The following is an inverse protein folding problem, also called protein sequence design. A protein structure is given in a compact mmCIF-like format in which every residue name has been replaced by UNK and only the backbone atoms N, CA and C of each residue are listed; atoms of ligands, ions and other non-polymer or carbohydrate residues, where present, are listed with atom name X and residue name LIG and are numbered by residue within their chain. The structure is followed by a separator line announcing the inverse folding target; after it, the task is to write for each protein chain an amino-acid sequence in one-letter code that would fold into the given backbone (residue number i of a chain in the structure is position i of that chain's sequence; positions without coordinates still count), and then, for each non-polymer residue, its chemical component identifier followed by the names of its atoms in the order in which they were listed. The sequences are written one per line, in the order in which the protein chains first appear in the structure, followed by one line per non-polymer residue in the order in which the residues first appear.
data_IF_626769856014
#
_entry.id   IF_626769856014
#
_cell.length_a   1.000
_cell.length_b   1.000
_cell.length_c   1.000
_cell.angle_alpha   90.00
_cell.angle_beta   90.00
_cell.angle_gamma   90.00
#
_symmetry.space_group_name_H-M   'P 1'
#
loop_
_entity.id
_entity.type
_entity.pdbx_description
1 polymer ?
#
# COMPACT_ATOMS: atom_id res chain seq x y z
N UNK A 1 -24.97 -8.29 25.39
CA UNK A 1 -23.47 -8.01 24.74
C UNK A 1 -22.43 -9.22 25.15
N UNK A 2 -22.27 -10.22 23.77
CA UNK A 2 -20.98 -10.82 24.58
C UNK A 2 -19.59 -9.51 24.95
N UNK A 3 -19.41 -10.33 26.10
CA UNK A 3 -17.99 -9.31 26.13
C UNK A 3 -17.06 -9.61 25.20
N UNK A 4 -16.83 -9.18 24.35
CA UNK A 4 -15.68 -9.22 23.16
C UNK A 4 -14.59 -8.79 24.04
N UNK A 5 -13.76 -9.85 24.71
CA UNK A 5 -12.44 -9.46 25.45
C UNK A 5 -11.54 -9.06 24.41
N UNK A 6 -10.92 -7.96 24.07
CA UNK A 6 -9.80 -7.58 23.69
C UNK A 6 -8.91 -8.52 23.74
N UNK A 7 -8.23 -9.42 22.54
CA UNK A 7 -6.96 -10.07 22.91
C UNK A 7 -6.32 -9.04 22.99
N UNK A 8 -5.47 -8.64 23.65
CA UNK A 8 -4.03 -7.76 24.00
C UNK A 8 -3.18 -7.98 22.70
N UNK A 9 -2.93 -7.33 22.05
CA UNK A 9 -1.90 -6.99 21.08
C UNK A 9 -0.82 -7.63 21.10
N UNK A 10 -0.45 -7.40 22.92
CA UNK A 10 1.02 -7.61 23.28
C UNK A 10 1.10 -9.16 23.22
N UNK A 11 0.24 -10.22 22.88
CA UNK A 11 0.25 -11.69 22.67
C UNK A 11 0.67 -11.88 21.46
N UNK A 12 0.98 -11.13 20.37
CA UNK A 12 0.58 -11.46 19.03
C UNK A 12 2.17 -11.40 18.88
N UNK A 13 2.97 -12.80 18.52
CA UNK A 13 4.42 -12.43 18.54
C UNK A 13 4.87 -12.96 16.81
N UNK A 14 4.00 -12.78 16.39
CA UNK A 14 4.30 -13.35 15.16
C UNK A 14 4.05 -11.90 13.79
N UNK A 15 5.17 -11.67 12.55
CA UNK A 15 6.08 -12.69 12.60
C UNK A 15 7.33 -12.94 13.58
N UNK A 16 8.26 -14.18 13.23
CA UNK A 16 9.37 -14.44 13.93
C UNK A 16 10.54 -13.67 13.85
N UNK A 17 11.88 -13.47 13.89
CA UNK A 17 12.68 -12.79 13.65
C UNK A 17 12.89 -12.72 12.35
N UNK A 18 13.17 -13.66 11.67
CA UNK A 18 13.10 -14.23 10.55
C UNK A 18 12.19 -14.10 9.36
N UNK A 19 10.56 -14.07 9.75
CA UNK A 19 9.99 -13.04 8.98
C UNK A 19 9.15 -14.29 8.74
N UNK A 20 8.80 -15.22 9.45
CA UNK A 20 7.60 -16.55 9.64
C UNK A 20 6.83 -16.18 10.62
N UNK A 21 5.30 -17.01 9.85
CA UNK A 21 4.50 -17.14 10.42
C UNK A 21 4.20 -18.73 10.83
N UNK A 22 5.34 -19.32 11.80
CA UNK A 22 5.23 -20.89 11.84
C UNK A 22 5.98 -21.62 10.78
N UNK A 23 5.22 -22.03 9.98
CA UNK A 23 5.96 -22.84 8.60
C UNK A 23 5.41 -22.27 7.64
N UNK A 24 4.82 -21.09 7.66
CA UNK A 24 4.50 -19.94 6.57
C UNK A 24 5.89 -18.63 6.48
N UNK A 25 5.65 -17.92 5.13
CA UNK A 25 6.28 -16.70 5.81
C UNK A 25 8.10 -16.41 5.43
N UNK A 26 8.78 -15.94 5.35
CA UNK A 26 10.35 -15.70 5.70
C UNK A 26 10.61 -14.89 4.13
N UNK A 27 11.58 -14.87 4.07
CA UNK A 27 12.28 -13.84 2.92
C UNK A 27 12.96 -14.54 1.81
N UNK A 28 11.92 -14.56 0.49
CA UNK A 28 12.86 -15.02 -0.56
C UNK A 28 12.77 -14.35 -1.84
N UNK A 29 13.67 -13.53 -1.39
CA UNK A 29 14.05 -11.98 -2.46
C UNK A 29 15.57 -12.82 -3.25
N UNK A 30 15.76 -12.16 -4.30
CA UNK A 30 17.06 -12.07 -4.73
C UNK A 30 17.78 -11.83 -4.23
N UNK A 31 19.44 -12.03 -4.12
CA UNK A 31 20.77 -11.66 -3.47
C UNK A 31 20.99 -10.26 -3.66
N UNK A 32 20.67 -9.79 -4.86
CA UNK A 32 20.84 -8.28 -5.00
C UNK A 32 19.86 -7.72 -4.05
N UNK A 33 18.72 -8.13 -3.69
CA UNK A 33 17.82 -6.78 -2.67
C UNK A 33 17.79 -7.69 -1.23
N UNK A 34 18.96 -8.16 -1.14
CA UNK A 34 18.83 -8.61 0.31
C UNK A 34 19.74 -7.59 1.36
N UNK A 35 20.34 -6.33 0.65
CA UNK A 35 20.58 -5.43 1.76
C UNK A 35 19.73 -4.17 1.50
N UNK A 36 18.94 -4.23 0.72
CA UNK A 36 17.42 -3.20 0.91
C UNK A 36 16.29 -4.20 1.40
N UNK A 37 16.31 -5.25 1.61
CA UNK A 37 15.13 -5.83 2.83
C UNK A 37 16.03 -5.64 4.37
N UNK A 38 17.36 -5.65 4.16
CA UNK A 38 17.86 -5.88 5.09
C UNK A 38 17.85 -4.49 6.00
N UNK A 39 17.81 -3.36 5.19
CA UNK A 39 17.63 -1.66 5.20
C UNK A 39 16.37 -1.58 6.06
N UNK A 40 15.09 -1.98 5.30
CA UNK A 40 13.92 -1.99 5.15
C UNK A 40 13.88 -2.90 7.29
N UNK A 41 14.36 -3.78 7.32
CA UNK A 41 13.80 -4.17 8.71
C UNK A 41 14.44 -3.66 9.88
N UNK A 42 15.63 -3.24 9.50
CA UNK A 42 16.21 -2.49 10.61
C UNK A 42 15.20 -0.57 10.97
N UNK A 43 14.68 -0.38 9.54
CA UNK A 43 14.04 0.64 9.79
C UNK A 43 12.69 0.07 10.51
N UNK A 44 11.69 -0.06 10.04
CA UNK A 44 10.84 -1.11 10.35
C UNK A 44 10.59 -0.93 12.11
N UNK A 45 11.87 -2.02 12.70
CA UNK A 45 12.45 -2.26 13.66
C UNK A 45 12.31 -1.03 14.63
N UNK A 46 13.17 -0.33 14.29
CA UNK A 46 13.06 1.25 14.91
C UNK A 46 12.38 1.94 15.09
N UNK A 47 11.17 1.76 13.72
CA UNK A 47 9.86 3.36 13.91
C UNK A 47 8.82 2.40 14.35
N UNK A 48 8.59 1.00 14.19
CA UNK A 48 7.23 0.12 14.55
C UNK A 48 6.27 0.68 16.12
N UNK A 49 7.21 1.35 16.92
CA UNK A 49 7.48 1.78 18.21
C UNK A 49 7.63 3.17 18.75
N UNK A 50 8.06 3.63 17.70
CA UNK A 50 8.28 4.90 17.98
C UNK A 50 7.00 5.59 17.97
N UNK A 51 7.06 6.49 18.96
CA UNK A 51 5.78 7.36 19.44
C UNK A 51 5.59 8.58 18.55
N UNK A 52 7.22 9.19 18.17
CA UNK A 52 6.55 10.45 17.03
C UNK A 52 5.77 9.73 15.66
N UNK A 53 6.58 8.86 15.30
CA UNK A 53 6.25 8.12 14.04
C UNK A 53 5.12 7.59 14.31
N UNK A 54 4.27 7.15 15.02
CA UNK A 54 2.70 6.63 15.62
C UNK A 54 2.18 7.55 15.75
N UNK A 55 2.45 8.79 16.13
CA UNK A 55 1.59 10.00 16.26
C UNK A 55 1.32 10.65 14.95
N UNK A 56 2.55 10.84 14.50
CA UNK A 56 2.58 11.05 13.00
C UNK A 56 1.48 10.32 12.19
N UNK A 57 1.39 9.41 11.89
CA UNK A 57 0.79 8.01 11.23
C UNK A 57 -0.64 8.09 11.75
N UNK A 58 -0.98 8.33 13.22
CA UNK A 58 -2.17 8.52 13.44
C UNK A 58 -3.23 9.67 12.91
N UNK A 59 -1.76 10.81 13.54
CA UNK A 59 -2.65 11.49 12.60
C UNK A 59 -2.91 12.05 11.16
N UNK A 60 -2.24 11.30 9.93
CA UNK A 60 -1.97 11.29 8.91
C UNK A 60 -3.18 10.30 8.41
N UNK A 61 -3.66 9.30 9.14
CA UNK A 61 -4.98 8.16 8.85
C UNK A 61 -6.30 9.36 9.67
N UNK A 62 -5.99 9.64 10.27
CA UNK A 62 -7.56 10.48 10.74
C UNK A 62 -7.75 11.59 10.20
N UNK A 63 -6.76 12.94 9.70
CA UNK A 63 -7.19 14.18 9.37
C UNK A 63 -6.68 14.27 7.29
N UNK A 64 -6.23 12.83 6.93
CA UNK A 64 -5.66 13.01 5.85
C UNK A 64 -6.47 12.04 4.62
N UNK A 65 -6.17 10.82 5.12
CA UNK A 65 -6.93 9.26 4.70
C UNK A 65 -8.62 9.34 5.51
N UNK A 66 -9.26 9.68 6.60
CA UNK A 66 -10.50 9.96 6.65
C UNK A 66 -10.75 8.33 7.30
N UNK A 67 -9.65 8.10 8.65
CA UNK A 67 -9.97 7.06 9.25
C UNK A 67 -10.01 7.28 10.46
N UNK A 68 -10.75 6.36 11.27
CA UNK A 68 -11.57 4.95 10.62
C UNK A 68 -12.89 5.31 10.17
N UNK A 69 -12.75 4.80 8.90
CA UNK A 69 -14.14 5.11 7.83
C UNK A 69 -15.06 4.13 8.59
N UNK A 70 -16.52 4.93 8.49
CA UNK A 70 -18.01 4.48 8.93
C UNK A 70 -17.78 2.80 8.69
N UNK A 71 -19.22 2.58 8.94
CA UNK A 71 -20.11 1.49 8.88
C UNK A 71 -21.43 1.93 8.52
N UNK A 72 -22.09 1.37 7.79
CA UNK A 72 -23.39 1.94 6.76
C UNK A 72 -24.43 0.59 6.82
N UNK A 73 -25.13 0.55 7.77
CA UNK A 73 -26.19 -0.37 7.11
C UNK A 73 -27.21 -0.01 6.07
N UNK A 74 -26.93 -0.74 5.29
CA UNK A 74 -27.69 -1.19 3.94
C UNK A 74 -29.42 -1.59 4.22
N UNK A 75 -30.00 -0.82 4.81
CA UNK A 75 -31.34 -1.07 5.18
C UNK A 75 -32.59 -1.12 4.29
N UNK A 76 -31.79 -0.41 3.27
CA UNK A 76 -33.22 -0.76 2.34
C UNK A 76 -32.48 -2.08 1.52
N UNK A 77 -31.62 -2.52 1.30
CA UNK A 77 -30.92 -3.30 0.45
C UNK A 77 -31.42 -4.85 1.23
N UNK A 78 -31.38 -4.72 2.39
CA UNK A 78 -31.56 -5.64 3.82
C UNK A 78 -32.72 -6.40 3.33
N UNK A 79 -33.84 -5.10 3.33
CA UNK A 79 -34.93 -5.63 3.36
C UNK A 79 -35.76 -5.78 1.67
N UNK A 80 -34.97 -5.63 0.97
CA UNK A 80 -35.26 -6.00 -0.31
C UNK A 80 -34.50 -7.43 -0.81
N UNK A 81 -33.15 -7.80 -0.24
CA UNK A 81 -32.74 -9.33 -0.38
C UNK A 81 -33.86 -10.08 0.51
N UNK A 82 -34.17 -9.42 1.81
CA UNK A 82 -34.62 -10.79 2.45
C UNK A 82 -33.08 -11.79 3.49
N UNK A 83 -33.50 -12.27 4.49
CA UNK A 83 -32.20 -12.95 5.50
C UNK A 83 -31.34 -11.56 6.26
N UNK A 84 -30.40 -11.54 5.51
CA UNK A 84 -28.99 -11.52 6.49
C UNK A 84 -29.33 -9.92 6.27
N UNK A 85 -28.78 -9.33 7.65
CA UNK A 85 -28.64 -7.74 7.71
C UNK A 85 -27.35 -7.28 6.95
N UNK A 86 -27.39 -6.45 6.46
CA UNK A 86 -26.49 -6.14 5.17
C UNK A 86 -25.24 -4.85 5.70
N UNK A 87 -24.48 -4.70 6.53
CA UNK A 87 -23.53 -3.80 6.47
C UNK A 87 -22.60 -3.28 5.77
N UNK A 88 -21.97 -1.87 5.29
CA UNK A 88 -21.08 -2.02 4.29
C UNK A 88 -19.67 -1.23 5.11
N UNK A 89 -18.28 -1.47 5.44
CA UNK A 89 -17.63 -0.67 5.54
C UNK A 89 -16.91 -0.08 4.65
N UNK A 90 -17.23 1.23 4.53
CA UNK A 90 -17.04 2.31 4.11
C UNK A 90 -15.90 3.06 3.55
N UNK A 91 -14.13 2.29 2.78
CA UNK A 91 -13.44 2.48 2.09
C UNK A 91 -13.07 2.81 1.21
N UNK A 92 -14.68 3.56 0.28
CA UNK A 92 -14.99 4.00 -0.54
C UNK A 92 -14.70 5.60 -0.03
N UNK A 93 -14.98 5.72 1.08
CA UNK A 93 -14.61 7.26 1.83
C UNK A 93 -13.54 7.92 2.17
N UNK A 94 -12.78 6.73 2.09
CA UNK A 94 -11.30 7.09 2.25
C UNK A 94 -10.41 8.27 1.10
N UNK A 95 -9.49 9.36 1.79
CA UNK A 95 -9.03 9.80 0.34
C UNK A 95 -8.88 8.59 -0.89
N UNK A 96 -8.60 9.31 -2.16
CA UNK A 96 -8.54 8.62 -3.16
C UNK A 96 -9.55 7.51 -3.63
N UNK A 97 -10.51 7.25 -2.40
CA UNK A 97 -12.09 6.57 -2.85
C UNK A 97 -11.47 5.21 -2.66
N UNK A 98 -10.68 4.50 -2.23
CA UNK A 98 -10.46 3.18 -1.61
C UNK A 98 -9.82 2.75 -0.68
N UNK A 99 -9.74 1.67 -0.22
CA UNK A 99 -8.21 1.11 0.76
C UNK A 99 -6.63 1.18 0.68
N UNK A 100 -6.51 1.53 -0.83
CA UNK A 100 -5.25 1.08 -0.78
C UNK A 100 -4.46 2.27 0.30
N UNK A 101 -4.62 3.33 0.18
CA UNK A 101 -4.28 5.04 0.82
C UNK A 101 -3.69 4.52 2.47
N UNK A 102 -4.44 3.57 3.03
CA UNK A 102 -4.08 2.96 4.26
C UNK A 102 -2.66 2.19 4.45
N UNK A 103 -2.90 1.36 3.28
CA UNK A 103 -1.29 1.04 3.39
C UNK A 103 -0.31 1.71 2.66
N UNK A 104 0.18 2.71 1.56
CA UNK A 104 0.86 3.17 1.41
C UNK A 104 1.18 4.45 2.08
N UNK A 105 0.44 5.02 2.95
CA UNK A 105 0.66 6.40 4.26
C UNK A 105 1.64 5.75 4.75
N UNK A 106 1.52 4.56 5.25
CA UNK A 106 3.02 4.21 6.36
C UNK A 106 4.08 3.58 5.76
N UNK A 107 3.94 3.06 4.46
CA UNK A 107 4.98 2.37 3.70
C UNK A 107 5.97 4.00 2.87
N UNK A 108 5.23 4.61 2.60
CA UNK A 108 6.02 6.34 2.27
C UNK A 108 6.54 7.32 3.05
N UNK A 109 5.81 7.24 4.53
CA UNK A 109 6.65 7.81 5.89
C UNK A 109 7.48 6.83 6.25
N UNK A 110 7.76 5.36 6.42
CA UNK A 110 8.82 4.45 6.19
C UNK A 110 9.94 5.03 5.21
N UNK A 111 9.54 5.46 4.16
CA UNK A 111 10.43 5.77 2.39
C UNK A 111 11.34 6.80 2.84
N UNK A 112 10.49 8.14 3.56
CA UNK A 112 11.06 9.66 3.63
C UNK A 112 11.77 9.06 5.23
N UNK A 113 11.42 8.39 6.25
CA UNK A 113 12.57 8.33 7.46
C UNK A 113 13.93 7.68 6.86
N UNK A 114 13.55 6.42 5.76
CA UNK A 114 14.94 5.93 4.73
C UNK A 114 15.67 6.68 4.53
N UNK A 115 15.09 8.07 3.90
CA UNK A 115 16.24 9.26 3.00
C UNK A 115 15.66 8.72 2.04
N UNK A 116 14.69 8.18 1.33
CA UNK A 116 14.53 7.28 0.01
C UNK A 116 13.67 8.76 -1.19
N UNK A 117 14.05 9.51 -1.49
CA UNK A 117 13.83 10.26 -2.65
C UNK A 117 13.05 9.80 -3.77
N UNK A 118 12.61 8.04 -4.20
CA UNK A 118 12.27 8.05 -5.41
C UNK A 118 11.69 6.55 -4.51
N UNK A 119 10.00 6.47 -5.16
CA UNK A 119 8.96 5.64 -5.43
C UNK A 119 8.70 4.94 -6.18
N UNK A 120 9.03 3.98 -6.24
CA UNK A 120 8.08 2.99 -7.27
C UNK A 120 6.89 2.20 -6.74
N UNK A 121 5.76 2.03 -7.79
CA UNK A 121 5.07 0.96 -7.32
C UNK A 121 4.49 -0.04 -8.55
N UNK A 122 3.90 -1.13 -8.50
CA UNK A 122 2.90 -1.49 -9.39
C UNK A 122 1.21 -1.30 -9.20
N UNK A 123 1.01 -1.17 -10.52
CA UNK A 123 -0.80 -1.37 -10.17
C UNK A 123 -1.29 -1.81 -11.31
N UNK A 124 -2.37 -2.80 -11.16
CA UNK A 124 -3.43 -3.31 -12.13
C UNK A 124 -4.51 -2.31 -12.36
N UNK A 125 -5.86 -2.15 -11.84
CA UNK A 125 -6.76 -1.51 -11.56
C UNK A 125 -6.44 -0.15 -11.43
N UNK A 126 -5.57 -0.16 -11.02
CA UNK A 126 -4.68 2.09 -10.90
C UNK A 126 -5.21 2.37 -9.63
N UNK A 127 -5.83 1.42 -8.59
CA UNK A 127 -6.45 1.93 -7.06
C UNK A 127 -5.08 2.25 -6.29
N UNK A 128 -3.92 1.36 -6.35
CA UNK A 128 -2.26 1.65 -5.98
C UNK A 128 -1.86 2.17 -6.22
N UNK A 129 -1.95 2.43 -7.47
CA UNK A 129 -0.77 3.36 -8.33
C UNK A 129 -1.22 4.90 -7.89
N UNK A 130 -2.89 5.19 -7.84
CA UNK A 130 -3.35 6.43 -7.40
C UNK A 130 -3.01 6.90 -6.05
N UNK A 131 -3.08 6.11 -5.10
CA UNK A 131 -2.64 6.01 -3.60
C UNK A 131 -1.44 6.13 -3.54
N UNK A 132 -0.48 5.63 -4.04
CA UNK A 132 0.89 6.16 -4.01
C UNK A 132 1.02 6.87 -4.95
N UNK A 133 0.86 8.05 -6.08
CA UNK A 133 0.89 9.07 -6.42
C UNK A 133 0.57 10.29 -5.57
N UNK A 134 -0.70 10.06 -4.90
CA UNK A 134 -1.13 10.72 -4.10
C UNK A 134 -0.76 11.14 -2.74
N UNK A 135 0.11 10.24 -2.34
CA UNK A 135 0.99 10.19 -1.19
C UNK A 135 2.44 11.02 -1.02
N UNK A 136 2.89 10.53 -2.57
CA UNK A 136 4.40 11.15 -3.35
C UNK A 136 4.30 12.38 -3.23
N UNK A 137 3.11 13.17 -4.35
CA UNK A 137 2.72 14.33 -4.27
C UNK A 137 2.97 14.92 -2.97
N UNK A 138 1.89 14.42 -1.79
CA UNK A 138 1.83 14.88 -0.36
C UNK A 138 3.16 15.22 0.15
N UNK A 139 4.27 14.21 -0.05
CA UNK A 139 5.40 14.46 0.66
C UNK A 139 6.84 14.67 -0.39
N UNK A 140 6.44 15.27 -1.32
CA UNK A 140 7.57 15.71 -2.29
C UNK A 140 8.33 14.34 -2.68
N UNK A 141 8.14 13.52 -2.92
CA UNK A 141 8.81 12.50 -3.50
C UNK A 141 8.47 12.35 -4.64
N UNK A 142 9.88 11.74 -5.84
CA UNK A 142 9.40 11.29 -6.98
C UNK A 142 8.70 9.86 -7.35
N UNK A 143 7.87 9.70 -8.05
CA UNK A 143 6.66 8.43 -8.12
C UNK A 143 6.57 7.87 -9.67
N UNK A 144 7.10 6.96 -9.65
CA UNK A 144 7.01 6.12 -10.60
C UNK A 144 6.28 4.83 -10.48
N UNK A 145 5.16 4.60 -11.53
CA UNK A 145 4.06 3.61 -11.17
C UNK A 145 4.09 2.68 -12.54
N UNK A 146 4.55 1.45 -12.17
CA UNK A 146 4.41 0.53 -13.79
C UNK A 146 3.04 -0.22 -13.69
N UNK A 147 2.48 -0.19 -14.54
CA UNK A 147 1.28 -0.37 -15.22
C UNK A 147 0.87 -1.37 -16.74
N UNK A 148 0.31 -2.42 -16.66
CA UNK A 148 0.32 -3.13 -17.85
C UNK A 148 -0.43 -2.55 -19.05
N UNK A 149 0.33 -2.42 -20.14
CA UNK A 149 -0.22 -1.68 -21.50
C UNK A 149 -1.82 -1.62 -21.61
N UNK A 150 -2.58 -2.79 -21.13
CA UNK A 150 -3.54 -3.30 -21.41
C UNK A 150 -4.75 -2.41 -19.83
N UNK A 151 -3.87 -3.03 -18.93
CA UNK A 151 -4.70 -2.06 -18.01
C UNK A 151 -4.69 -0.43 -18.18
N UNK A 152 -3.82 0.15 -18.45
CA UNK A 152 -3.23 1.63 -18.89
C UNK A 152 -4.82 2.16 -20.04
N UNK A 153 -4.90 0.86 -20.80
CA UNK A 153 -6.24 1.60 -21.64
C UNK A 153 -7.46 1.58 -20.73
N UNK A 154 -7.61 0.28 -20.09
CA UNK A 154 -8.89 -0.18 -19.40
C UNK A 154 -9.07 0.97 -18.35
N UNK A 155 -8.22 1.34 -17.65
CA UNK A 155 -7.96 2.33 -16.49
C UNK A 155 -7.41 3.99 -16.73
N UNK A 156 -7.91 4.30 -18.05
CA UNK A 156 -7.88 5.68 -17.94
C UNK A 156 -7.78 6.80 -17.44
N UNK A 157 -8.63 6.55 -16.43
CA UNK A 157 -9.19 7.74 -15.61
C UNK A 157 -8.49 7.47 -14.00
N UNK A 158 -8.10 6.70 -13.75
CA UNK A 158 -6.91 6.25 -12.76
C UNK A 158 -5.23 6.58 -13.26
N UNK A 159 -4.91 6.35 -14.14
CA UNK A 159 -3.98 6.77 -15.50
C UNK A 159 -3.69 8.49 -15.61
N UNK A 160 -4.82 9.27 -15.48
CA UNK A 160 -5.14 10.66 -15.93
C UNK A 160 -4.82 11.17 -14.44
N UNK A 161 -5.39 10.46 -13.42
CA UNK A 161 -5.90 11.04 -11.76
C UNK A 161 -3.95 10.90 -11.61
N UNK A 162 -3.12 9.97 -11.92
CA UNK A 162 -1.47 9.35 -11.28
C UNK A 162 -0.55 10.65 -11.86
N UNK A 163 -0.91 11.25 -13.20
CA UNK A 163 -0.05 12.13 -13.98
C UNK A 163 -0.50 13.29 -13.71
N UNK A 164 -1.84 13.70 -12.99
CA UNK A 164 -2.26 15.12 -12.37
C UNK A 164 -1.84 15.39 -11.21
N UNK A 165 -0.75 14.28 -10.72
CA UNK A 165 -0.71 14.25 -9.55
C UNK A 165 1.44 14.13 -9.57
N UNK A 166 1.31 14.52 -10.65
CA UNK A 166 2.90 14.32 -10.81
C UNK A 166 3.47 13.27 -10.89
N UNK A 167 2.72 11.86 -10.97
CA UNK A 167 3.67 10.75 -11.16
C UNK A 167 4.17 10.24 -12.69
N UNK A 168 5.09 9.72 -13.16
CA UNK A 168 5.33 9.15 -14.20
C UNK A 168 4.64 7.10 -14.50
N UNK A 169 3.80 7.38 -15.26
CA UNK A 169 2.76 6.23 -15.34
C UNK A 169 3.82 5.35 -16.75
N UNK A 170 4.37 3.97 -16.22
CA UNK A 170 5.01 3.66 -17.46
C UNK A 170 4.29 2.69 -17.52
N UNK A 171 4.51 2.16 -18.89
CA UNK A 171 3.14 0.93 -19.46
C UNK A 171 4.08 0.14 -20.23
N UNK A 172 3.72 -1.22 -19.43
CA UNK A 172 4.51 -2.47 -19.43
C UNK A 172 3.55 -2.87 -20.74
N UNK A 173 4.47 -3.61 -21.69
CA UNK A 173 4.31 -3.71 -23.25
C UNK A 173 4.79 -5.53 -23.13
N UNK A 174 5.47 -6.05 -21.59
CA UNK A 174 6.14 -7.61 -22.39
C UNK A 174 4.68 -8.31 -21.67
N UNK A 175 5.07 -9.64 -21.92
CA UNK A 175 3.68 -10.58 -21.52
C UNK A 175 2.45 -10.15 -21.64
N UNK A 176 1.82 -10.52 -21.19
CA UNK A 176 0.25 -10.32 -20.72
C UNK A 176 -0.03 -8.70 -21.11
N UNK A 177 0.61 -8.09 -20.25
CA UNK A 177 0.70 -6.60 -20.73
C UNK A 177 -0.18 -6.03 -19.43
N UNK A 178 -0.57 -6.87 -18.14
CA UNK A 178 -1.26 -6.62 -16.78
C UNK A 178 -0.51 -6.72 -15.90
N UNK A 179 -0.98 -6.71 -14.89
CA UNK A 179 -0.53 -6.50 -13.28
C UNK A 179 0.50 -7.42 -12.53
N UNK A 180 0.99 -8.73 -13.23
CA UNK A 180 2.26 -9.65 -12.80
C UNK A 180 3.36 -9.05 -14.01
N UNK A 181 3.11 -8.36 -14.89
CA UNK A 181 4.43 -8.18 -15.78
C UNK A 181 4.81 -6.97 -15.34
N UNK A 182 3.79 -5.95 -14.92
CA UNK A 182 4.02 -4.56 -14.23
C UNK A 182 4.63 -4.77 -12.81
N UNK A 183 4.60 -5.71 -12.02
CA UNK A 183 5.39 -6.41 -11.14
C UNK A 183 6.25 -6.74 -11.35
N UNK A 184 7.15 -7.82 -12.69
CA UNK A 184 8.35 -7.80 -12.79
C UNK A 184 9.35 -6.57 -13.19
N UNK A 185 8.35 -5.63 -13.98
CA UNK A 185 9.20 -4.73 -14.20
C UNK A 185 9.66 -4.39 -12.98
N UNK A 186 8.53 -3.29 -11.97
CA UNK A 186 9.09 -2.37 -10.96
C UNK A 186 9.90 -3.25 -10.48
N UNK A 187 10.05 -4.57 -10.14
CA UNK A 187 11.04 -5.35 -9.35
C UNK A 187 12.41 -5.56 -10.21
N UNK A 188 12.65 -5.34 -11.37
CA UNK A 188 13.84 -4.63 -12.34
C UNK A 188 14.44 -3.79 -12.04
N UNK A 189 13.56 -2.24 -11.83
CA UNK A 189 13.75 -1.20 -11.88
C UNK A 189 14.30 -1.03 -10.35
N UNK A 190 13.55 -1.64 -8.76
CA UNK A 190 13.99 -1.56 -8.07
C UNK A 190 15.50 -2.48 -7.44
N UNK A 191 15.68 -3.31 -8.33
CA UNK A 191 16.94 -3.68 -8.43
C UNK A 191 18.39 -2.85 -8.72
N UNK A 192 17.82 -2.34 -9.73
CA UNK A 192 18.77 -1.44 -10.70
C UNK A 192 18.61 -0.22 -9.49
N UNK A 193 18.16 0.43 -8.77
CA UNK A 193 18.20 1.78 -8.48
C UNK A 193 17.47 1.46 -6.70
N UNK A 194 18.32 0.58 -6.11
CA UNK A 194 18.09 0.07 -4.86
C UNK A 194 18.27 1.29 -3.60
N UNK A 195 19.39 1.74 -4.32
CA UNK A 195 20.41 3.20 -2.80
C UNK A 195 19.32 4.18 -2.58
N UNK A 196 18.13 4.34 -3.62
CA UNK A 196 17.56 5.57 -3.98
C UNK A 196 16.45 5.64 -3.53
N UNK A 197 15.64 4.31 -4.16
CA UNK A 197 14.24 3.89 -4.59
C UNK A 197 13.55 2.88 -3.41
N UNK A 198 12.61 3.75 -3.16
CA UNK A 198 11.26 2.56 -1.95
C UNK A 198 10.44 1.81 -2.96
N UNK A 199 10.12 0.71 -3.10
CA UNK A 199 9.32 -0.28 -3.64
C UNK A 199 8.09 0.18 -2.73
N UNK A 200 7.02 0.90 -2.73
CA UNK A 200 5.75 0.57 -2.15
C UNK A 200 4.84 -0.85 -2.84
N UNK A 201 4.73 -2.03 -1.89
CA UNK A 201 4.29 -3.19 -2.40
C UNK A 201 2.46 -3.31 -2.33
N UNK A 202 1.89 -3.07 -3.30
CA UNK A 202 0.29 -2.98 -3.35
C UNK A 202 -0.27 -4.63 -3.32
N UNK A 203 0.12 -5.41 -3.06
CA UNK A 203 0.16 -6.45 -2.70
C UNK A 203 0.68 -7.49 -2.55
N UNK A 204 0.61 -8.78 -1.85
CA UNK A 204 1.19 -10.28 -1.54
C UNK A 204 0.37 -10.89 -1.72
#
# INVERSE_FOLDING_TARGET
MPNLQRIPMSSYQQPDASGHFGPYGGSFVSETLTHAIQELREAYARYQNDPEFLAEFQYELKHFVGRPSPIYHAARTSREMGGAQIYLKREDLNHTGAHKINNVIGQAMLAKRMGKPRVIAETGAGQHGVATATICARYGLECVVYMGAEDVKRQSPNVYRMKLLGATVVPVESGSKTLKDALNDAMRDWVANVDNTFYIIGTV
#
